data_IF_152073615371
#
_entry.id   IF_152073615371
#
_cell.length_a   1.000
_cell.length_b   1.000
_cell.length_c   1.000
_cell.angle_alpha   90.00
_cell.angle_beta   90.00
_cell.angle_gamma   90.00
#
_symmetry.space_group_name_H-M   'P 1'
#
loop_
_entity.id
_entity.type
_entity.pdbx_description
1 polymer ?
#
# COMPACT_ATOMS: atom_id res chain seq x y z
N UNK A 1 10.22 -11.91 24.12
CA UNK A 1 9.03 -12.77 23.30
C UNK A 1 8.99 -12.67 21.95
N UNK A 2 9.08 -13.30 21.04
CA UNK A 2 9.28 -13.10 19.62
C UNK A 2 7.70 -13.03 19.14
N UNK A 3 7.41 -12.62 17.59
CA UNK A 3 6.27 -12.59 16.97
C UNK A 3 5.79 -14.00 16.98
N UNK A 4 4.43 -14.36 17.51
CA UNK A 4 3.73 -15.63 16.90
C UNK A 4 2.80 -15.32 16.04
N UNK A 5 2.41 -16.26 15.07
CA UNK A 5 1.13 -16.00 14.19
C UNK A 5 -0.12 -16.14 15.27
N UNK A 6 -1.24 -15.06 15.11
CA UNK A 6 -2.59 -15.35 15.99
C UNK A 6 -3.24 -15.56 14.68
N UNK A 7 -4.99 -16.08 14.91
CA UNK A 7 -6.00 -16.19 14.04
C UNK A 7 -6.38 -14.80 13.73
N UNK A 8 -6.92 -14.54 12.89
CA UNK A 8 -7.85 -13.39 12.60
C UNK A 8 -9.36 -13.67 13.07
N UNK A 9 -9.24 -13.35 14.10
CA UNK A 9 -10.78 -13.46 15.01
C UNK A 9 -10.61 -12.54 15.96
N UNK A 10 -12.52 -12.07 16.59
CA UNK A 10 -11.95 -11.13 17.55
C UNK A 10 -11.44 -11.50 18.62
N UNK A 11 -10.71 -10.80 19.46
CA UNK A 11 -9.74 -11.41 20.76
C UNK A 11 -10.26 -10.91 22.12
N UNK A 12 -10.28 -12.11 22.40
CA UNK A 12 -11.05 -11.96 23.89
C UNK A 12 -10.75 -11.40 24.93
N UNK A 13 -9.45 -11.13 25.43
CA UNK A 13 -8.72 -11.44 26.38
C UNK A 13 -8.78 -9.61 26.35
N UNK A 14 -9.17 -9.08 27.00
CA UNK A 14 -9.39 -7.49 26.83
C UNK A 14 -7.75 -6.23 26.62
N UNK A 15 -7.05 -7.27 28.30
CA UNK A 15 -5.96 -6.24 27.53
C UNK A 15 -4.91 -6.71 26.39
N UNK A 16 -5.14 -7.55 26.03
CA UNK A 16 -4.49 -8.50 24.70
C UNK A 16 -5.26 -7.54 23.39
N UNK A 17 -6.41 -7.57 22.87
CA UNK A 17 -6.93 -6.31 22.69
C UNK A 17 -6.75 -4.98 22.40
N UNK A 18 -6.38 -4.60 24.01
CA UNK A 18 -6.41 -3.45 23.75
C UNK A 18 -5.11 -3.02 23.52
N UNK A 19 -3.91 -3.66 23.73
CA UNK A 19 -2.32 -3.44 23.39
C UNK A 19 -2.17 -3.96 22.11
N UNK A 20 -2.79 -5.14 21.44
CA UNK A 20 -2.94 -5.60 20.24
C UNK A 20 -3.39 -4.04 18.83
N UNK A 21 -4.68 -3.46 19.93
CA UNK A 21 -5.67 -1.96 19.23
C UNK A 21 -4.68 -1.41 18.64
N UNK A 22 -3.68 -0.95 19.86
CA UNK A 22 -3.16 0.05 20.02
C UNK A 22 -1.76 -0.03 18.63
N UNK A 23 -1.33 -1.19 18.46
CA UNK A 23 -0.16 -1.22 17.87
C UNK A 23 -0.46 -1.40 16.51
N UNK A 24 -1.53 -2.27 16.06
CA UNK A 24 -2.17 -2.77 15.08
C UNK A 24 -2.55 -1.33 14.29
N UNK A 25 -3.46 0.02 14.90
CA UNK A 25 -4.06 1.21 14.67
C UNK A 25 -2.73 1.85 14.32
N UNK A 26 -1.40 2.05 14.82
CA UNK A 26 -0.59 2.87 14.78
C UNK A 26 0.25 2.54 13.68
N UNK A 27 0.62 1.09 13.49
CA UNK A 27 0.88 0.28 12.25
C UNK A 27 0.30 0.35 10.91
N UNK A 28 -1.11 0.53 11.15
CA UNK A 28 -1.68 1.01 10.06
C UNK A 28 -1.79 2.12 9.45
N UNK A 29 -1.68 3.39 10.47
CA UNK A 29 -1.64 4.86 10.29
C UNK A 29 -0.03 5.52 9.63
N UNK A 30 1.06 4.29 10.10
CA UNK A 30 2.30 4.42 9.88
C UNK A 30 2.38 4.35 7.93
N UNK A 31 1.63 2.84 7.69
CA UNK A 31 1.36 2.20 6.10
C UNK A 31 1.08 3.39 5.67
N UNK A 32 -0.01 4.04 5.86
CA UNK A 32 -1.15 4.79 5.18
C UNK A 32 -0.14 6.53 4.51
N UNK A 33 0.49 6.66 5.80
CA UNK A 33 1.49 7.42 5.84
C UNK A 33 2.78 7.40 4.57
N UNK A 34 2.98 6.23 4.89
CA UNK A 34 4.22 5.82 3.50
C UNK A 34 3.62 5.64 2.39
N UNK A 35 2.42 4.96 2.10
CA UNK A 35 1.73 5.33 0.96
C UNK A 35 1.42 6.63 0.16
N UNK A 36 1.20 7.38 1.00
CA UNK A 36 0.38 8.71 0.83
C UNK A 36 1.66 9.44 0.28
N UNK A 37 2.68 9.26 1.23
CA UNK A 37 4.30 10.27 0.53
C UNK A 37 4.91 9.25 -0.37
N UNK A 38 5.02 7.47 -0.90
CA UNK A 38 5.53 7.33 -1.82
C UNK A 38 4.83 7.32 -3.40
N UNK A 39 3.94 7.56 -3.19
CA UNK A 39 2.91 7.36 -4.31
C UNK A 39 1.69 8.60 -4.88
N UNK A 40 2.33 10.16 -3.90
CA UNK A 40 1.42 11.08 -3.88
C UNK A 40 0.15 10.92 -4.11
N UNK A 41 0.06 10.50 -3.09
CA UNK A 41 -1.50 10.22 -2.98
C UNK A 41 -2.60 10.59 -1.67
N UNK A 42 -3.91 10.25 -2.05
CA UNK A 42 -4.37 11.24 -0.48
C UNK A 42 -4.84 9.84 0.12
N UNK A 43 -4.88 9.81 1.60
CA UNK A 43 -5.40 8.65 2.24
C UNK A 43 -5.73 9.16 3.44
N UNK A 44 -7.19 8.67 3.86
CA UNK A 44 -7.63 8.49 4.62
C UNK A 44 -8.14 7.11 5.95
N UNK A 45 -7.88 7.07 6.59
CA UNK A 45 -8.45 6.14 7.46
C UNK A 45 -9.45 6.59 9.10
N UNK A 46 -10.43 6.04 9.18
CA UNK A 46 -11.51 6.51 9.84
C UNK A 46 -11.20 4.63 10.68
N UNK A 47 -11.41 5.19 12.22
CA UNK A 47 -11.96 3.73 12.91
C UNK A 47 -12.38 3.95 14.04
N UNK A 48 -13.71 3.86 14.58
CA UNK A 48 -14.59 3.86 15.74
C UNK A 48 -14.44 2.86 16.44
N UNK A 49 -13.94 2.81 17.76
CA UNK A 49 -14.02 1.92 19.03
C UNK A 49 -15.00 2.14 19.89
N UNK A 50 -16.23 0.82 19.61
CA UNK A 50 -17.13 0.70 20.72
C UNK A 50 -16.85 -0.20 21.41
N UNK A 51 -16.79 0.01 22.88
CA UNK A 51 -16.67 -1.25 24.25
C UNK A 51 -17.59 -0.70 24.89
N UNK A 52 -18.22 -2.46 25.41
CA UNK A 52 -19.38 -2.01 26.08
C UNK A 52 -18.52 -1.27 27.37
N UNK A 53 -19.39 -0.17 28.09
CA UNK A 53 -19.54 0.33 29.22
C UNK A 53 -18.11 1.78 29.16
N UNK A 54 -18.03 1.69 27.70
CA UNK A 54 -16.97 3.24 27.69
C UNK A 54 -17.85 3.85 26.33
N UNK A 55 -17.34 5.43 26.24
CA UNK A 55 -18.06 6.43 25.12
C UNK A 55 -16.96 5.49 24.02
N UNK A 56 -18.13 5.92 22.56
CA UNK A 56 -17.34 5.84 21.87
C UNK A 56 -16.47 6.46 21.31
N UNK A 57 -14.88 5.78 20.49
CA UNK A 57 -13.95 6.41 20.76
C UNK A 57 -13.67 6.77 19.01
N UNK A 58 -13.10 7.77 18.41
CA UNK A 58 -12.76 8.15 17.00
C UNK A 58 -11.14 7.93 17.33
N UNK A 59 -10.66 6.98 16.30
CA UNK A 59 -9.10 7.58 15.72
C UNK A 59 -9.39 7.58 14.24
N UNK A 60 -8.24 8.73 13.55
CA UNK A 60 -8.40 8.95 12.43
C UNK A 60 -6.67 9.36 12.38
N UNK A 61 -6.60 9.26 10.90
CA UNK A 61 -5.56 9.44 10.02
C UNK A 61 -5.83 9.76 8.58
N UNK A 62 -5.25 11.05 8.48
CA UNK A 62 -5.25 12.10 7.28
C UNK A 62 -4.20 12.38 6.59
N UNK A 63 -4.23 12.42 5.21
CA UNK A 63 -2.66 12.77 4.72
C UNK A 63 -3.61 14.99 4.51
N UNK A 64 -4.56 14.84 4.64
CA UNK A 64 -4.99 16.22 5.18
C UNK A 64 -5.92 16.37 5.68
N UNK A 65 -6.90 17.51 5.07
CA UNK A 65 -8.24 17.48 5.96
C UNK A 65 -9.17 16.39 5.71
N UNK A 66 -9.83 15.85 6.47
CA UNK A 66 -10.55 14.62 6.89
C UNK A 66 -11.65 15.12 6.35
N UNK A 67 -12.61 16.28 7.03
CA UNK A 67 -13.91 16.96 5.96
C UNK A 67 -13.49 16.87 4.20
N UNK A 68 -12.64 17.45 3.84
CA UNK A 68 -12.14 17.55 2.69
C UNK A 68 -12.69 16.64 1.83
N UNK A 69 -11.87 15.47 1.85
CA UNK A 69 -11.55 13.76 1.99
C UNK A 69 -12.84 13.37 1.73
N UNK A 70 -13.75 13.24 2.98
CA UNK A 70 -14.98 12.41 3.30
C UNK A 70 -16.07 13.29 2.24
N UNK A 71 -15.89 15.13 2.09
CA UNK A 71 -16.82 15.78 1.07
C UNK A 71 -16.32 15.14 -0.52
N UNK A 72 -15.34 15.03 -1.06
CA UNK A 72 -14.88 14.81 -1.91
C UNK A 72 -15.21 13.26 -2.12
N UNK A 73 -15.26 12.50 -1.59
CA UNK A 73 -15.55 11.35 -1.31
C UNK A 73 -17.56 10.77 -1.77
N UNK A 74 -17.64 11.34 -0.57
CA UNK A 74 -19.66 11.59 -0.78
C UNK A 74 -19.88 12.13 -2.49
N UNK A 75 -18.93 13.35 -3.22
CA UNK A 75 -19.50 13.92 -4.44
C UNK A 75 -19.07 13.23 -5.68
N UNK A 76 -18.08 12.10 -5.28
CA UNK A 76 -17.42 11.04 -6.26
C UNK A 76 -18.27 10.36 -7.04
N UNK A 77 -18.43 10.60 -8.60
CA UNK A 77 -19.02 9.84 -9.38
C UNK A 77 -18.18 9.05 -10.29
N UNK A 78 -16.82 8.96 -10.58
CA UNK A 78 -16.00 8.13 -11.18
C UNK A 78 -15.87 6.17 -10.67
N UNK A 79 -15.35 5.73 -11.30
CA UNK A 79 -15.03 4.51 -11.32
C UNK A 79 -14.16 4.48 -9.62
N UNK A 80 -14.89 3.34 -9.00
CA UNK A 80 -14.32 3.16 -7.52
C UNK A 80 -14.49 1.15 -7.48
N UNK A 81 -12.54 1.22 -7.15
CA UNK A 81 -12.26 -0.25 -6.99
C UNK A 81 -12.44 -0.16 -5.05
N UNK A 82 -13.86 -0.85 -4.69
CA UNK A 82 -14.09 -1.35 -3.57
C UNK A 82 -13.67 -2.39 -2.80
N UNK A 83 -13.03 -2.41 -1.85
CA UNK A 83 -12.54 -3.84 -1.04
C UNK A 83 -13.58 -3.82 0.31
N UNK A 84 -14.28 -5.13 0.17
CA UNK A 84 -14.83 -5.45 1.44
C UNK A 84 -14.07 -6.32 2.64
N UNK A 85 -14.68 -6.68 3.76
CA UNK A 85 -13.56 -7.98 4.18
C UNK A 85 -13.97 -9.52 3.24
N UNK A 86 -14.96 -9.41 2.94
CA UNK A 86 -15.08 -10.47 2.17
C UNK A 86 -13.93 -10.85 1.06
N UNK A 87 -13.40 -9.58 0.38
CA UNK A 87 -12.05 -9.78 -0.86
C UNK A 87 -10.68 -10.52 0.47
N UNK A 88 -10.53 -10.26 1.66
CA UNK A 88 -9.45 -10.53 2.45
C UNK A 88 -9.98 -11.61 3.09
N UNK A 89 -11.02 -11.97 3.21
CA UNK A 89 -11.91 -13.52 4.13
C UNK A 89 -11.23 -14.70 3.72
N UNK A 90 -10.78 -14.63 1.56
CA UNK A 90 -10.85 -15.72 1.04
C UNK A 90 -9.73 -16.50 1.02
N UNK A 91 -9.28 -17.42 1.94
CA UNK A 91 -7.89 -18.41 2.19
C UNK A 91 -7.75 -19.20 1.44
N UNK A 92 -8.16 -19.02 0.03
CA UNK A 92 -8.47 -20.19 -1.04
C UNK A 92 -6.83 -19.92 -2.08
N UNK A 93 -6.08 -20.18 -2.03
CA UNK A 93 -4.98 -20.28 -2.76
C UNK A 93 -3.90 -19.33 -2.83
N UNK A 94 -3.22 -19.02 -2.70
CA UNK A 94 -2.10 -18.42 -3.38
C UNK A 94 -1.87 -19.11 -4.67
N UNK A 95 -2.71 -18.12 -5.45
CA UNK A 95 -2.18 -18.05 -7.05
C UNK A 95 -0.73 -17.22 -6.97
N UNK A 96 -0.07 -17.47 -7.61
CA UNK A 96 1.52 -17.16 -7.69
C UNK A 96 1.09 -15.89 -8.80
N UNK A 97 1.39 -14.50 -7.98
CA UNK A 97 1.37 -13.46 -9.15
C UNK A 97 2.55 -14.07 -10.19
N UNK A 98 2.01 -14.06 -11.57
CA UNK A 98 3.13 -14.14 -12.50
C UNK A 98 3.36 -12.71 -12.13
N UNK A 99 4.93 -13.15 -12.18
CA UNK A 99 6.48 -12.02 -12.55
C UNK A 99 6.18 -12.43 -14.00
N UNK A 100 5.68 -11.11 -14.76
CA UNK A 100 5.91 -10.71 -15.84
C UNK A 100 7.44 -9.88 -15.56
N UNK A 101 8.68 -10.57 -15.88
CA UNK A 101 9.73 -9.95 -16.18
C UNK A 101 9.99 -9.44 -17.33
N UNK A 102 9.60 -7.94 -17.63
CA UNK A 102 9.98 -7.47 -18.76
C UNK A 102 10.67 -6.13 -18.49
N UNK A 103 12.55 -7.19 -17.98
CA UNK A 103 13.25 -6.27 -18.59
C UNK A 103 13.75 -6.16 -19.82
N UNK A 104 13.94 -5.13 -20.02
CA UNK A 104 14.59 -5.10 -21.41
C UNK A 104 15.88 -4.86 -21.67
N UNK A 105 16.13 -5.63 -21.86
CA UNK A 105 18.24 -5.84 -22.15
C UNK A 105 18.29 -5.39 -23.83
N UNK A 106 19.02 -4.23 -23.86
CA UNK A 106 19.43 -3.70 -24.83
C UNK A 106 21.34 -3.91 -24.41
N UNK A 107 21.69 -4.64 -24.96
CA UNK A 107 22.97 -5.02 -25.34
C UNK A 107 23.26 -5.00 -26.73
N UNK A 108 24.09 -3.87 -27.38
CA UNK A 108 24.79 -4.18 -28.51
C UNK A 108 26.21 -5.17 -28.58
N UNK A 109 26.42 -6.14 -30.21
CA UNK A 109 27.09 -6.75 -30.05
C UNK A 109 27.44 -6.57 -31.71
N UNK A 110 27.98 -5.28 -31.68
CA UNK A 110 29.32 -5.36 -32.82
C UNK A 110 29.34 -6.37 -33.55
N UNK A 111 29.14 -6.44 -34.99
CA UNK A 111 29.93 -7.00 -35.74
C UNK A 111 31.41 -6.11 -37.02
N UNK A 112 32.25 -6.09 -36.74
CA UNK A 112 33.65 -5.68 -37.57
C UNK A 112 33.40 -6.27 -38.68
N UNK A 113 33.65 -5.67 -39.81
CA UNK A 113 34.49 -5.63 -41.26
C UNK A 113 35.04 -4.07 -41.94
N UNK A 114 36.25 -4.04 -41.63
CA UNK A 114 37.31 -3.77 -42.16
C UNK A 114 37.10 -2.59 -43.74
N UNK A 115 37.97 -0.86 -43.64
CA UNK A 115 38.56 -0.36 -44.20
C UNK A 115 38.61 -0.18 -45.88
N UNK A 116 39.49 0.68 -46.26
CA UNK A 116 40.09 1.71 -46.54
C UNK A 116 39.78 3.26 -47.01
N UNK A 117 40.49 4.11 -46.14
CA UNK A 117 41.12 5.13 -46.52
C UNK A 117 40.91 6.39 -47.70
N UNK A 118 41.26 7.55 -47.13
CA UNK A 118 42.02 8.30 -47.97
C UNK A 118 41.78 9.75 -47.49
N UNK A 119 42.71 10.44 -46.82
CA UNK A 119 43.25 11.74 -47.09
C UNK A 119 41.96 13.03 -46.58
N UNK A 120 42.47 14.42 -46.18
CA UNK A 120 44.44 14.71 -45.95
C UNK A 120 43.55 16.04 -45.17
N UNK A 121 45.45 16.47 -43.97
CA UNK A 121 45.36 17.53 -43.53
C UNK A 121 45.47 18.87 -44.34
N UNK A 122 45.23 19.86 -43.23
CA UNK A 122 45.81 21.43 -43.90
C UNK A 122 45.24 22.55 -44.42
N UNK A 123 44.46 23.24 -44.40
CA UNK A 123 45.23 24.18 -44.13
C UNK A 123 43.92 25.21 -43.26
#
# INVERSE_FOLDING_TARGET
MGRRKIEIQPITHERNRSVTFLKRKNGLFKKAYELGVLCSVDVAVIIFEERPGHHVKLYQYCSGDVDAMVQRHLHFDGERDLKTPADFSNNKNDEPADDDEDAEDDDGSRVKKEKPVSQSNVK
#
